data_IF_852068652875
#
_entry.id   IF_852068652875
#
_cell.length_a   1.000
_cell.length_b   1.000
_cell.length_c   1.000
_cell.angle_alpha   90.00
_cell.angle_beta   90.00
_cell.angle_gamma   90.00
#
_symmetry.space_group_name_H-M   'P 1'
#
loop_
_entity.id
_entity.type
_entity.pdbx_description
1 polymer ?
#
# COMPACT_ATOMS: atom_id res chain seq x y z
N UNK A 1 19.23 -64.24 55.18
CA UNK A 1 18.43 -62.90 54.87
C UNK A 1 18.45 -62.22 53.53
N UNK A 2 17.70 -62.59 52.74
CA UNK A 2 17.80 -61.65 51.18
C UNK A 2 17.64 -60.02 51.52
N UNK A 3 18.58 -59.63 50.28
CA UNK A 3 18.11 -58.49 49.89
C UNK A 3 18.78 -58.16 48.71
N UNK A 4 17.97 -58.28 47.77
CA UNK A 4 17.76 -57.42 46.38
C UNK A 4 18.46 -56.16 46.20
N UNK A 5 19.06 -56.49 44.69
CA UNK A 5 19.40 -55.15 43.86
C UNK A 5 19.81 -55.13 42.52
N UNK A 6 18.42 -54.80 41.64
CA UNK A 6 18.72 -55.23 40.02
C UNK A 6 19.00 -54.27 39.39
N UNK A 7 19.85 -54.31 38.35
CA UNK A 7 19.51 -53.99 37.17
C UNK A 7 21.18 -53.07 36.73
N UNK A 8 21.94 -53.60 36.00
CA UNK A 8 22.31 -53.93 34.63
C UNK A 8 22.04 -52.51 33.47
N UNK A 9 23.51 -52.02 34.03
CA UNK A 9 23.86 -51.34 32.46
C UNK A 9 24.19 -51.86 31.24
N UNK A 10 23.29 -51.77 30.30
CA UNK A 10 23.94 -51.80 29.31
C UNK A 10 24.01 -51.33 27.78
N UNK A 11 24.93 -50.97 27.55
CA UNK A 11 24.94 -50.26 26.08
C UNK A 11 23.92 -50.52 25.01
N UNK A 12 23.50 -49.28 24.16
CA UNK A 12 22.66 -49.75 23.54
C UNK A 12 22.89 -48.66 21.99
N UNK A 13 23.84 -48.35 21.48
CA UNK A 13 24.42 -47.69 20.10
C UNK A 13 22.97 -47.83 19.07
N UNK A 14 22.23 -47.35 19.13
CA UNK A 14 21.17 -47.34 18.42
C UNK A 14 21.32 -46.61 17.16
N UNK A 15 22.09 -46.54 16.52
CA UNK A 15 22.35 -46.04 14.80
C UNK A 15 20.85 -46.50 14.11
N UNK A 16 20.00 -45.63 13.80
CA UNK A 16 19.01 -45.51 13.45
C UNK A 16 19.15 -46.18 12.42
N UNK A 17 18.34 -47.20 11.43
CA UNK A 17 18.56 -47.90 9.97
C UNK A 17 17.84 -46.79 9.31
N UNK A 18 18.12 -46.39 8.50
CA UNK A 18 17.86 -46.05 7.24
C UNK A 18 17.59 -46.93 6.20
N UNK A 19 16.66 -47.22 5.95
CA UNK A 19 16.30 -48.11 5.29
C UNK A 19 14.30 -48.08 4.60
N UNK A 20 14.32 -47.21 4.04
CA UNK A 20 12.71 -46.85 3.16
C UNK A 20 12.21 -47.83 2.89
N UNK A 21 11.82 -48.69 3.30
CA UNK A 21 10.88 -49.91 2.99
C UNK A 21 8.98 -49.37 2.24
N UNK A 22 9.23 -49.22 0.90
CA UNK A 22 7.79 -48.57 0.42
C UNK A 22 6.40 -48.31 1.07
N UNK A 23 6.47 -47.60 2.18
CA UNK A 23 5.00 -46.96 2.45
C UNK A 23 5.24 -45.32 3.03
N UNK A 24 5.76 -44.96 1.87
CA UNK A 24 6.34 -43.48 2.27
C UNK A 24 5.11 -42.77 1.10
N UNK A 25 4.42 -43.35 0.19
CA UNK A 25 3.69 -42.55 -1.03
C UNK A 25 2.28 -41.72 -0.17
N UNK A 26 1.79 -41.77 0.88
CA UNK A 26 0.45 -41.06 0.83
C UNK A 26 0.53 -39.43 1.09
N UNK A 27 1.86 -39.19 1.60
CA UNK A 27 1.90 -37.61 1.91
C UNK A 27 2.40 -37.08 0.93
N UNK A 28 1.72 -36.00 0.43
CA UNK A 28 1.75 -34.84 -0.50
C UNK A 28 3.36 -34.01 -0.34
N UNK A 29 3.73 -34.20 -1.77
CA UNK A 29 5.19 -33.95 -2.14
C UNK A 29 5.67 -32.88 -1.39
N UNK A 30 5.01 -31.63 -0.81
CA UNK A 30 5.51 -30.23 -0.68
C UNK A 30 5.99 -30.36 0.86
N UNK A 31 4.80 -31.79 1.24
CA UNK A 31 5.04 -32.30 3.28
C UNK A 31 6.44 -33.03 3.20
N UNK A 32 6.89 -34.13 1.99
CA UNK A 32 8.03 -34.62 1.97
C UNK A 32 8.98 -33.62 1.78
N UNK A 33 8.98 -32.40 0.88
CA UNK A 33 10.02 -31.71 1.06
C UNK A 33 10.20 -30.95 2.36
N UNK A 34 9.15 -30.27 2.69
CA UNK A 34 9.49 -29.80 4.39
C UNK A 34 9.82 -30.42 5.38
N UNK A 35 9.48 -31.82 5.38
CA UNK A 35 10.26 -33.22 6.05
C UNK A 35 11.68 -33.10 6.20
N UNK A 36 11.83 -33.48 4.82
CA UNK A 36 13.34 -33.59 4.47
C UNK A 36 14.45 -32.49 4.63
N UNK A 37 13.87 -31.14 4.49
CA UNK A 37 14.44 -29.98 4.46
C UNK A 37 15.59 -29.89 5.63
N UNK A 38 16.74 -30.14 5.89
CA UNK A 38 17.83 -29.78 6.34
C UNK A 38 18.43 -28.35 6.60
N UNK A 39 18.14 -27.38 6.04
CA UNK A 39 18.26 -25.70 6.47
C UNK A 39 18.22 -25.43 7.58
N UNK A 40 19.17 -25.54 8.07
CA UNK A 40 19.32 -24.91 9.60
C UNK A 40 19.33 -23.15 9.18
N UNK A 41 18.21 -22.41 9.92
CA UNK A 41 17.37 -21.63 10.06
C UNK A 41 18.46 -21.02 11.33
N UNK A 42 19.25 -19.98 10.79
CA UNK A 42 20.19 -19.41 12.27
C UNK A 42 20.77 -18.08 12.14
N UNK A 43 20.14 -17.16 12.55
CA UNK A 43 20.64 -15.77 12.50
C UNK A 43 22.18 -15.75 12.35
N UNK A 44 22.76 -14.62 11.93
CA UNK A 44 21.75 -13.43 10.99
C UNK A 44 21.11 -14.73 9.86
N UNK A 45 20.23 -13.95 9.44
CA UNK A 45 18.58 -14.26 8.73
C UNK A 45 18.75 -13.61 7.09
N UNK A 46 18.65 -14.12 5.89
CA UNK A 46 18.68 -13.17 5.09
C UNK A 46 17.20 -13.55 4.79
N UNK A 47 16.55 -12.48 3.94
CA UNK A 47 15.55 -12.31 3.48
C UNK A 47 14.68 -12.98 2.11
N UNK A 48 15.62 -13.18 1.21
CA UNK A 48 15.61 -14.52 0.05
C UNK A 48 15.49 -16.05 1.07
N UNK A 49 16.12 -16.67 1.92
CA UNK A 49 16.14 -17.97 2.45
C UNK A 49 14.97 -18.01 3.07
N UNK A 50 14.39 -16.91 3.42
CA UNK A 50 13.17 -16.60 4.97
C UNK A 50 12.17 -16.79 3.92
N UNK A 51 12.01 -15.89 3.03
CA UNK A 51 11.13 -16.10 1.89
C UNK A 51 10.86 -17.50 1.10
N UNK A 52 12.20 -18.14 0.93
CA UNK A 52 12.14 -19.79 0.50
C UNK A 52 11.43 -20.95 1.20
N UNK A 53 11.87 -20.34 2.33
CA UNK A 53 11.08 -21.08 3.19
C UNK A 53 9.82 -20.96 3.63
N UNK A 54 8.95 -19.80 3.60
CA UNK A 54 7.73 -19.69 3.50
C UNK A 54 7.22 -20.09 2.55
N UNK A 55 7.74 -19.72 1.28
CA UNK A 55 6.81 -20.33 0.55
C UNK A 55 6.44 -22.26 0.40
N UNK A 56 7.74 -22.93 0.91
CA UNK A 56 7.54 -24.22 1.17
C UNK A 56 6.69 -24.59 2.02
N UNK A 57 6.85 -23.80 3.18
CA UNK A 57 5.36 -23.98 4.24
C UNK A 57 4.67 -24.15 3.80
N UNK A 58 4.31 -22.76 3.07
CA UNK A 58 2.93 -22.57 2.50
C UNK A 58 2.34 -23.32 1.58
N UNK A 59 3.19 -24.50 0.87
CA UNK A 59 2.95 -25.32 -0.38
C UNK A 59 2.67 -26.32 0.76
N UNK A 60 3.15 -26.64 1.12
CA UNK A 60 2.86 -27.60 2.32
C UNK A 60 1.43 -27.98 3.11
N UNK A 61 1.22 -26.58 3.66
CA UNK A 61 0.27 -26.85 4.57
C UNK A 61 -1.08 -26.63 2.88
N UNK A 62 -1.02 -25.70 1.90
CA UNK A 62 -2.18 -26.32 0.87
C UNK A 62 -2.28 -27.53 0.20
N UNK A 63 -1.25 -28.33 0.66
CA UNK A 63 -1.12 -29.46 -0.25
C UNK A 63 -1.93 -30.76 0.70
N UNK A 64 -1.86 -30.27 1.95
CA UNK A 64 -2.68 -31.61 2.97
C UNK A 64 -4.05 -30.96 2.86
N UNK A 65 -5.04 -32.11 2.82
CA UNK A 65 -7.24 -32.11 2.42
C UNK A 65 -6.84 -32.29 4.02
N UNK A 66 -7.95 -30.87 3.72
CA UNK A 66 -9.31 -30.01 4.79
C UNK A 66 -9.58 -31.96 5.31
N UNK A 67 -9.06 -32.24 6.27
CA UNK A 67 -10.31 -33.05 7.06
C UNK A 67 -10.75 -32.22 8.10
N UNK A 68 -12.54 -32.41 7.93
CA UNK A 68 -13.37 -32.27 8.35
C UNK A 68 -13.59 -31.83 9.70
N UNK A 69 -11.88 -31.56 10.81
CA UNK A 69 -11.95 -31.61 12.25
C UNK A 69 -11.92 -29.92 11.69
N UNK A 70 -12.65 -29.03 12.76
CA UNK A 70 -12.96 -27.54 12.65
C UNK A 70 -11.41 -27.24 13.73
N UNK A 71 -11.18 -28.03 14.54
CA UNK A 71 -9.79 -27.30 14.97
C UNK A 71 -8.19 -27.49 13.94
N UNK A 72 -8.48 -28.77 13.70
CA UNK A 72 -7.27 -28.79 12.57
C UNK A 72 -7.07 -27.84 11.40
N UNK A 73 -8.22 -27.44 11.03
CA UNK A 73 -8.44 -26.42 10.21
C UNK A 73 -8.09 -24.99 10.91
N UNK A 74 -8.54 -24.73 11.49
CA UNK A 74 -8.07 -23.51 12.21
C UNK A 74 -6.57 -23.29 12.48
N UNK A 75 -5.95 -24.13 13.10
CA UNK A 75 -4.93 -24.44 13.09
C UNK A 75 -3.83 -23.78 12.08
N UNK A 76 -4.33 -24.64 10.55
CA UNK A 76 -3.92 -24.59 9.43
C UNK A 76 -4.29 -23.06 8.93
N UNK A 77 -5.29 -22.56 9.24
CA UNK A 77 -5.64 -21.17 8.91
C UNK A 77 -4.42 -20.06 9.46
N UNK A 78 -4.83 -20.72 10.82
CA UNK A 78 -3.79 -19.32 11.61
C UNK A 78 -2.09 -19.39 11.51
N UNK A 79 -1.67 -20.89 10.96
CA UNK A 79 -0.31 -20.95 10.35
C UNK A 79 0.08 -20.50 9.04
N UNK A 80 -1.22 -20.30 8.26
CA UNK A 80 -1.40 -19.49 6.89
C UNK A 80 -0.98 -18.31 7.29
N UNK A 81 -1.87 -17.65 7.84
CA UNK A 81 -2.31 -16.47 8.30
C UNK A 81 -0.74 -15.69 8.69
N UNK A 82 0.20 -16.27 9.82
CA UNK A 82 1.37 -16.34 10.23
C UNK A 82 2.34 -16.41 9.10
N UNK A 83 2.39 -17.17 8.12
CA UNK A 83 3.23 -17.27 6.85
C UNK A 83 2.93 -15.96 5.89
N UNK A 84 1.82 -16.34 5.79
CA UNK A 84 1.43 -15.12 4.72
C UNK A 84 1.38 -13.72 5.31
N UNK A 85 1.26 -13.37 6.69
CA UNK A 85 1.63 -12.36 7.11
C UNK A 85 3.77 -12.12 7.64
N UNK A 86 4.49 -12.76 7.35
CA UNK A 86 5.89 -12.72 7.22
C UNK A 86 5.86 -12.61 5.81
N UNK A 87 5.60 -13.14 5.50
CA UNK A 87 5.94 -12.94 3.95
C UNK A 87 5.92 -11.71 3.50
N UNK A 88 4.19 -11.06 3.55
CA UNK A 88 4.33 -9.97 3.40
C UNK A 88 5.65 -8.93 3.86
N UNK A 89 5.99 -9.20 5.30
CA UNK A 89 6.45 -8.12 5.95
C UNK A 89 8.27 -8.35 5.60
N UNK A 90 8.83 -9.46 4.83
CA UNK A 90 9.90 -9.43 4.21
C UNK A 90 10.26 -8.86 2.98
N UNK A 91 9.19 -9.38 2.18
CA UNK A 91 8.81 -8.81 1.38
C UNK A 91 8.88 -6.88 0.87
N UNK A 92 7.86 -6.43 1.78
CA UNK A 92 8.24 -4.92 1.85
C UNK A 92 9.51 -4.45 2.27
N UNK A 93 10.14 -5.01 3.43
CA UNK A 93 11.53 -4.57 3.30
C UNK A 93 12.66 -4.81 2.38
N UNK A 94 12.30 -5.90 1.45
CA UNK A 94 13.30 -6.01 0.28
C UNK A 94 12.85 -4.66 -0.92
N UNK A 95 11.75 -4.56 -1.02
CA UNK A 95 11.19 -3.73 -1.61
C UNK A 95 11.49 -1.98 -1.13
N UNK A 96 11.34 -1.70 -0.04
CA UNK A 96 12.30 -0.31 0.39
C UNK A 96 13.55 -0.42 0.13
N UNK A 97 14.14 -1.51 0.27
CA UNK A 97 15.68 -1.62 -0.04
C UNK A 97 15.86 -1.19 -1.36
N UNK A 98 15.27 -2.18 -2.69
CA UNK A 98 15.71 -2.27 -3.71
C UNK A 98 15.05 -0.87 -4.24
N UNK A 99 13.72 0.17 -3.72
CA UNK A 99 13.51 1.34 -4.19
C UNK A 99 12.94 1.32 -5.67
N UNK A 100 12.65 1.96 -6.26
CA UNK A 100 11.89 2.09 -7.40
C UNK A 100 10.69 1.86 -7.71
N UNK A 101 10.12 0.76 -8.65
CA UNK A 101 8.55 0.44 -8.67
C UNK A 101 8.06 -0.16 -7.33
N UNK A 102 9.22 -1.01 -7.22
CA UNK A 102 8.40 -1.96 -5.85
C UNK A 102 8.88 -1.05 -4.27
N UNK A 103 9.96 -0.09 -4.72
CA UNK A 103 9.59 0.71 -3.25
C UNK A 103 8.30 1.51 -2.94
N UNK A 104 7.86 2.00 -4.26
CA UNK A 104 6.44 2.63 -4.16
C UNK A 104 5.20 1.77 -4.21
N UNK A 105 5.36 0.77 -4.75
CA UNK A 105 4.29 -0.12 -4.50
C UNK A 105 4.19 -0.85 -2.57
N UNK A 106 5.24 -1.19 -1.96
CA UNK A 106 5.46 -1.07 -0.57
C UNK A 106 5.23 -0.36 0.02
N UNK A 107 5.60 1.46 -0.37
CA UNK A 107 5.36 2.42 0.43
C UNK A 107 3.56 2.38 0.43
N UNK A 108 2.72 2.55 -0.82
CA UNK A 108 1.50 2.31 -1.03
C UNK A 108 0.58 1.44 -0.08
N UNK A 109 0.90 0.04 -0.18
CA UNK A 109 0.91 -0.84 0.45
C UNK A 109 0.21 -0.53 2.29
N UNK A 110 1.71 -0.20 2.62
CA UNK A 110 1.99 0.35 3.91
C UNK A 110 1.01 1.90 4.20
N UNK A 111 0.68 2.83 3.63
CA UNK A 111 -0.27 3.68 3.44
C UNK A 111 -1.91 3.00 3.49
N UNK A 112 -1.82 1.77 2.56
CA UNK A 112 -2.91 1.44 2.24
C UNK A 112 -3.58 0.74 3.60
N UNK A 113 -2.65 -0.15 4.65
CA UNK A 113 -3.41 -0.94 5.48
C UNK A 113 -4.44 0.14 6.75
N UNK A 114 -3.67 1.31 7.09
CA UNK A 114 -4.86 1.78 8.23
C UNK A 114 -6.01 2.12 7.44
N UNK A 115 -6.16 2.54 6.12
CA UNK A 115 -7.05 3.28 5.43
C UNK A 115 -8.43 1.76 5.22
N UNK A 116 -7.55 0.84 4.75
CA UNK A 116 -8.50 -0.06 4.40
C UNK A 116 -9.29 -0.63 5.79
N UNK A 117 -8.29 -1.06 6.89
CA UNK A 117 -8.86 -1.21 8.41
C UNK A 117 -10.22 -0.68 8.66
N UNK A 118 -10.24 0.56 8.27
CA UNK A 118 -11.18 2.06 8.69
C UNK A 118 -12.60 1.17 8.55
N UNK A 119 -13.21 0.92 10.20
CA UNK A 119 -14.91 0.64 9.75
C UNK A 119 -15.89 1.16 9.09
N UNK A 120 -15.51 2.45 9.09
CA UNK A 120 -16.95 3.82 8.66
C UNK A 120 -15.97 4.81 8.15
N UNK A 121 -15.40 4.77 6.81
CA UNK A 121 -14.27 5.78 6.39
C UNK A 121 -15.23 7.38 5.83
N UNK A 122 -15.23 8.13 6.16
CA UNK A 122 -16.01 9.57 5.69
C UNK A 122 -15.10 10.92 5.33
N UNK A 123 -15.59 12.00 4.45
CA UNK A 123 -14.92 12.58 4.24
C UNK A 123 -13.16 12.85 3.65
N UNK A 124 -12.40 13.26 3.86
CA UNK A 124 -11.43 12.72 3.12
C UNK A 124 -11.20 11.70 3.52
N UNK A 125 -10.96 10.84 4.14
CA UNK A 125 -10.56 9.16 4.44
C UNK A 125 -11.15 8.30 2.87
N UNK A 126 -12.85 8.71 2.60
CA UNK A 126 -12.80 8.29 1.42
C UNK A 126 -12.21 8.84 0.01
N UNK A 127 -11.98 9.97 0.15
CA UNK A 127 -10.58 10.32 -1.05
C UNK A 127 -9.67 9.91 -1.07
N UNK A 128 -9.15 9.40 0.35
CA UNK A 128 -7.49 8.98 0.43
C UNK A 128 -7.84 7.29 0.01
N UNK A 129 -8.95 6.72 0.08
CA UNK A 129 -8.53 5.32 -0.20
C UNK A 129 -9.15 5.10 -1.99
N UNK A 130 -9.77 6.32 -2.11
CA UNK A 130 -9.86 6.42 -3.92
C UNK A 130 -8.75 6.57 -4.44
N UNK A 131 -7.88 7.49 -3.43
CA UNK A 131 -6.53 7.90 -4.36
C UNK A 131 -5.52 6.99 -4.71
N UNK A 132 -5.66 5.56 -2.99
CA UNK A 132 -5.15 4.59 -3.32
C UNK A 132 -5.39 3.98 -4.26
N UNK A 133 -6.34 3.71 -5.17
CA UNK A 133 -6.77 2.71 -5.79
C UNK A 133 -6.07 3.42 -7.31
N UNK A 134 -6.42 4.77 -7.55
CA UNK A 134 -5.75 5.34 -8.57
C UNK A 134 -4.47 5.47 -8.52
N UNK A 135 -3.37 5.51 -7.27
CA UNK A 135 -2.09 4.94 -7.30
C UNK A 135 -2.04 3.11 -7.99
N UNK A 136 -2.70 2.74 -7.52
CA UNK A 136 -2.60 1.10 -7.87
C UNK A 136 -2.92 1.36 -9.36
N UNK A 137 -3.70 2.32 -9.80
CA UNK A 137 -3.75 1.80 -11.84
C UNK A 137 -2.77 2.53 -12.01
N UNK A 138 -2.04 3.85 -11.87
CA UNK A 138 -0.95 4.38 -12.33
C UNK A 138 0.29 3.32 -12.18
N UNK A 139 0.03 2.88 -11.38
CA UNK A 139 1.47 1.86 -11.73
C UNK A 139 1.56 0.54 -12.21
N UNK A 140 0.05 0.36 -12.04
CA UNK A 140 0.17 -0.96 -12.99
C UNK A 140 -0.52 -1.01 -14.11
N UNK A 141 -0.45 0.33 -14.58
CA UNK A 141 -0.75 0.77 -16.38
C UNK A 141 -0.71 0.15 -17.44
N UNK A 142 0.52 -0.41 -17.53
CA UNK A 142 0.67 -1.50 -18.52
C UNK A 142 0.27 -2.67 -18.04
N UNK A 143 0.19 -3.28 -17.05
CA UNK A 143 -0.19 -4.62 -16.83
C UNK A 143 -2.00 -4.48 -17.14
N UNK A 144 -2.56 -3.38 -16.50
CA UNK A 144 -3.79 -3.42 -17.25
C UNK A 144 -4.14 -2.76 -18.26
N UNK A 145 -3.51 -2.59 -19.40
CA UNK A 145 -3.89 -2.17 -20.28
C UNK A 145 -4.15 -0.48 -20.84
N UNK A 146 -3.58 -0.17 -19.82
CA UNK A 146 -4.25 1.85 -20.06
C UNK A 146 -3.45 2.75 -20.32
N UNK A 147 -2.03 2.49 -20.31
CA UNK A 147 -0.90 2.97 -20.71
C UNK A 147 -0.60 3.92 -21.63
N UNK A 148 -1.34 3.51 -22.43
CA UNK A 148 -1.02 3.54 -24.53
C UNK A 148 -2.26 5.09 -24.65
N UNK A 149 -3.66 4.85 -23.37
CA UNK A 149 -4.71 5.73 -23.43
C UNK A 149 -3.97 6.95 -23.20
N UNK A 150 -3.42 8.13 -23.54
CA UNK A 150 -2.70 9.34 -23.43
C UNK A 150 -3.67 10.00 -22.71
N UNK A 151 -5.39 10.12 -23.36
CA UNK A 151 -6.06 10.82 -22.72
C UNK A 151 -6.72 10.45 -21.12
N UNK A 152 -7.02 9.10 -20.97
CA UNK A 152 -7.59 9.00 -20.00
C UNK A 152 -6.57 8.59 -18.72
N UNK A 153 -5.17 8.79 -19.44
CA UNK A 153 -3.90 9.04 -18.24
C UNK A 153 -3.75 10.65 -17.44
N UNK A 154 -3.95 11.20 -19.05
CA UNK A 154 -4.34 12.17 -18.22
C UNK A 154 -5.67 12.95 -17.40
N UNK A 155 -6.45 12.17 -17.66
CA UNK A 155 -7.81 12.87 -16.56
C UNK A 155 -7.45 11.72 -15.11
N UNK A 156 -6.56 10.45 -15.02
CA UNK A 156 -6.33 10.00 -13.56
C UNK A 156 -5.45 10.84 -13.12
N UNK A 157 -4.14 11.80 -14.11
CA UNK A 157 -2.99 12.75 -13.21
C UNK A 157 -3.81 13.98 -12.35
N UNK A 158 -5.07 13.96 -13.23
CA UNK A 158 -5.99 15.60 -12.48
C UNK A 158 -6.53 15.32 -11.57
N UNK A 159 -7.20 13.54 -11.22
CA UNK A 159 -8.19 13.05 -10.38
C UNK A 159 -6.35 13.20 -9.03
N UNK A 160 -5.67 12.39 -9.29
CA UNK A 160 -4.62 12.38 -8.66
C UNK A 160 -3.88 13.36 -7.70
N UNK A 161 -4.04 14.48 -8.68
CA UNK A 161 -3.71 16.11 -8.16
C UNK A 161 -4.91 16.77 -7.27
N UNK A 162 -5.79 16.56 -7.63
CA UNK A 162 -7.00 17.15 -6.62
C UNK A 162 -7.70 16.26 -6.16
N UNK A 163 -7.81 15.50 -6.03
CA UNK A 163 -8.34 14.40 -4.75
C UNK A 163 -7.58 14.00 -3.89
N UNK A 164 -8.27 13.73 -2.59
CA UNK A 164 -7.46 13.18 -0.99
C UNK A 164 -6.97 14.49 0.01
N UNK A 165 -6.78 13.81 1.19
CA UNK A 165 -6.48 14.59 1.94
C UNK A 165 -5.17 16.21 1.75
N UNK A 166 -5.82 17.05 1.54
CA UNK A 166 -4.48 18.48 1.72
C UNK A 166 -4.31 18.66 0.18
N UNK A 167 -5.21 18.30 -0.78
CA UNK A 167 -4.95 18.45 -2.50
C UNK A 167 -6.24 18.99 -3.21
N UNK A 168 -7.74 19.40 -2.04
CA UNK A 168 -8.23 20.58 -2.98
C UNK A 168 -7.68 21.93 -3.15
N UNK A 169 -8.01 22.24 -4.86
CA UNK A 169 -7.37 23.55 -4.87
C UNK A 169 -8.41 23.89 -6.18
N UNK A 170 -8.45 25.17 -5.66
CA UNK A 170 -9.13 26.27 -7.33
C UNK A 170 -8.85 25.89 -8.58
N UNK A 171 -7.87 25.34 -8.40
CA UNK A 171 -7.16 25.58 -9.95
C UNK A 171 -8.05 23.99 -10.66
N UNK A 172 -9.07 23.60 -10.01
CA UNK A 172 -9.81 22.76 -10.88
C UNK A 172 -11.34 23.36 -11.73
N UNK A 173 -10.69 25.01 -11.57
CA UNK A 173 -11.26 25.99 -12.96
C UNK A 173 -10.98 25.76 -14.09
N UNK A 174 -9.66 25.16 -13.86
CA UNK A 174 -8.95 25.52 -15.68
C UNK A 174 -8.59 24.36 -15.68
N UNK A 175 -9.31 23.24 -15.07
CA UNK A 175 -9.67 21.74 -15.71
C UNK A 175 -10.26 21.47 -17.07
N UNK A 176 -10.19 21.12 -18.28
CA UNK A 176 -10.74 20.83 -19.61
C UNK A 176 -12.21 20.11 -19.04
N UNK A 177 -12.63 19.95 -20.26
CA UNK A 177 -14.32 18.86 -19.98
C UNK A 177 -14.06 17.51 -20.31
N UNK A 178 -14.22 17.28 -19.70
CA UNK A 178 -14.01 15.48 -19.09
C UNK A 178 -14.54 14.57 -20.42
N UNK A 179 -15.70 15.33 -21.67
CA UNK A 179 -16.03 14.56 -22.88
C UNK A 179 -14.66 15.53 -23.80
N UNK A 180 -14.07 16.16 -23.63
CA UNK A 180 -12.52 16.58 -25.10
C UNK A 180 -11.99 17.42 -23.57
N UNK A 181 -11.13 16.77 -23.63
CA UNK A 181 -9.44 17.35 -22.74
C UNK A 181 -8.96 17.66 -23.92
N UNK A 182 -8.91 18.24 -25.09
CA UNK A 182 -8.46 19.26 -25.75
C UNK A 182 -9.31 20.71 -25.81
N UNK A 183 -10.39 20.95 -24.88
CA UNK A 183 -11.03 21.71 -25.05
C UNK A 183 -10.51 23.25 -24.51
N UNK A 184 -11.25 24.26 -23.99
CA UNK A 184 -10.79 25.48 -22.71
C UNK A 184 -10.49 24.81 -21.95
N UNK A 185 -9.92 25.50 -21.31
CA UNK A 185 -9.13 25.04 -19.65
C UNK A 185 -9.65 25.84 -19.09
N UNK A 186 -11.26 26.37 -18.98
CA UNK A 186 -11.79 27.12 -18.47
C UNK A 186 -13.68 26.57 -17.72
N UNK A 187 -13.89 26.98 -17.06
CA UNK A 187 -15.52 26.67 -16.06
C UNK A 187 -15.26 25.41 -15.46
N UNK A 188 -14.18 25.04 -15.19
CA UNK A 188 -13.93 23.28 -14.97
C UNK A 188 -15.00 23.37 -13.37
N UNK A 189 -14.83 24.67 -12.43
CA UNK A 189 -15.99 24.39 -11.25
C UNK A 189 -17.76 24.16 -11.75
N UNK A 190 -17.87 25.10 -12.69
CA UNK A 190 -19.18 25.53 -12.50
C UNK A 190 -19.90 24.33 -13.65
N UNK A 191 -19.02 23.82 -14.50
CA UNK A 191 -18.85 22.42 -15.26
C UNK A 191 -18.75 20.98 -14.95
N UNK A 192 -19.01 20.43 -13.25
CA UNK A 192 -18.06 19.76 -12.65
C UNK A 192 -16.67 18.41 -12.73
N UNK A 193 -15.93 19.37 -13.98
CA UNK A 193 -15.43 18.64 -15.07
C UNK A 193 -14.31 17.74 -13.97
N UNK A 194 -13.85 18.04 -12.75
CA UNK A 194 -12.67 17.32 -11.72
C UNK A 194 -13.99 15.67 -11.70
N UNK A 195 -15.09 16.20 -11.10
CA UNK A 195 -15.98 14.86 -10.77
C UNK A 195 -16.46 14.15 -12.14
N UNK A 196 -16.29 14.27 -13.02
CA UNK A 196 -16.72 13.86 -14.72
C UNK A 196 -15.57 13.05 -14.86
N UNK A 197 -14.10 13.60 -14.29
CA UNK A 197 -13.15 12.89 -14.78
C UNK A 197 -12.92 11.71 -13.88
N UNK A 198 -13.21 11.82 -12.63
CA UNK A 198 -13.67 10.88 -11.58
C UNK A 198 -14.47 9.47 -11.78
N UNK A 199 -15.21 10.23 -12.38
CA UNK A 199 -16.81 9.09 -12.85
C UNK A 199 -16.16 8.18 -13.59
N UNK A 200 -14.91 9.11 -14.84
CA UNK A 200 -14.82 8.18 -16.29
C UNK A 200 -13.63 7.15 -15.66
N UNK A 201 -12.88 7.92 -14.93
CA UNK A 201 -11.39 6.74 -14.09
C UNK A 201 -12.63 5.85 -13.15
N UNK A 202 -13.54 6.09 -12.56
CA UNK A 202 -14.20 4.86 -11.72
C UNK A 202 -14.81 3.99 -12.30
N UNK A 203 -15.40 4.47 -13.82
CA UNK A 203 -16.06 3.58 -14.99
C UNK A 203 -14.96 2.30 -15.50
N UNK A 204 -13.19 3.22 -15.49
CA UNK A 204 -12.49 1.73 -15.86
C UNK A 204 -11.84 1.22 -14.81
N UNK A 205 -11.93 1.44 -13.72
CA UNK A 205 -11.14 0.82 -13.08
C UNK A 205 -12.51 -0.39 -12.46
N UNK A 206 -13.79 -0.20 -12.67
CA UNK A 206 -15.22 -1.24 -12.48
C UNK A 206 -14.99 -1.99 -13.79
N UNK A 207 -14.26 -1.62 -14.76
CA UNK A 207 -14.26 -2.41 -15.64
C UNK A 207 -13.02 -3.37 -15.21
N UNK A 208 -12.12 -2.86 -14.99
CA UNK A 208 -10.55 -3.60 -15.12
C UNK A 208 -10.85 -4.65 -13.62
N UNK A 209 -11.84 -4.21 -12.39
CA UNK A 209 -11.90 -5.58 -11.22
C UNK A 209 -12.95 -6.29 -11.59
N UNK A 210 -14.00 -5.80 -12.58
CA UNK A 210 -14.84 -6.82 -12.56
C UNK A 210 -14.48 -7.38 -13.76
N UNK A 211 -13.62 -7.76 -14.95
CA UNK A 211 -13.57 -8.46 -15.61
C UNK A 211 -11.93 -9.16 -14.91
N UNK A 212 -11.80 -9.21 -13.86
CA UNK A 212 -10.53 -9.34 -12.96
C UNK A 212 -9.37 -9.46 -13.58
N UNK A 213 -8.73 -8.37 -14.73
CA UNK A 213 -7.30 -7.90 -14.89
C UNK A 213 -7.07 -7.24 -13.68
N UNK A 214 -7.76 -6.48 -12.95
CA UNK A 214 -7.41 -6.12 -11.79
C UNK A 214 -7.71 -7.22 -10.95
N UNK A 215 -7.14 -8.52 -10.36
CA UNK A 215 -7.40 -9.23 -9.13
C UNK A 215 -7.73 -8.90 -7.99
N UNK A 216 -8.52 -10.12 -7.23
CA UNK A 216 -9.00 -9.55 -5.92
C UNK A 216 -8.48 -9.14 -4.91
N UNK A 217 -6.79 -9.57 -4.99
CA UNK A 217 -5.36 -9.34 -4.16
C UNK A 217 -4.80 -7.98 -4.53
N UNK A 218 -5.50 -6.80 -5.81
CA UNK A 218 -4.82 -6.01 -5.96
C UNK A 218 -5.17 -5.03 -5.40
N UNK A 219 -4.62 -3.97 -5.23
CA UNK A 219 -4.56 -3.09 -4.03
C UNK A 219 -6.38 -2.09 -4.51
N UNK A 220 -5.82 -1.85 -5.43
CA UNK A 220 -7.23 -0.93 -7.16
C UNK A 220 -8.71 -1.83 -6.38
N UNK A 221 -8.85 -3.32 -6.48
CA UNK A 221 -9.76 -4.63 -6.19
C UNK A 221 -10.26 -3.85 -4.81
N UNK A 222 -9.70 -4.13 -3.47
CA UNK A 222 -9.31 -4.09 -2.24
C UNK A 222 -10.16 -2.73 -1.56
N UNK A 223 -9.10 -1.61 -2.38
CA UNK A 223 -9.94 0.05 -2.21
C UNK A 223 -10.94 0.27 -3.00
N UNK A 224 -11.65 -0.07 -3.64
CA UNK A 224 -12.72 -0.30 -4.47
C UNK A 224 -13.62 -1.18 -3.98
N UNK A 225 -13.65 -2.00 -3.18
CA UNK A 225 -14.22 -3.07 -2.29
C UNK A 225 -14.60 -2.46 -0.95
N UNK A 226 -14.02 -1.46 -0.55
CA UNK A 226 -13.63 -0.52 0.85
C UNK A 226 -14.62 0.32 0.89
N UNK A 227 -14.87 1.25 -0.17
CA UNK A 227 -15.55 2.45 -1.21
C UNK A 227 -16.92 1.69 -1.19
N UNK A 228 -17.28 0.39 -2.05
CA UNK A 228 -18.64 0.03 -2.15
C UNK A 228 -19.01 -1.18 -1.06
N UNK A 229 -18.20 -1.33 0.22
CA UNK A 229 -18.47 -1.99 0.92
C UNK A 229 -18.58 -3.68 0.47
N UNK A 230 -18.46 -4.02 -0.58
CA UNK A 230 -18.39 -5.54 -1.48
C UNK A 230 -17.64 -5.63 -2.22
N UNK A 231 -18.12 -6.68 -2.86
CA UNK A 231 -17.59 -6.85 -4.19
C UNK A 231 -17.68 -6.11 -5.30
N UNK A 232 -16.59 -5.72 -7.06
CA UNK A 232 -17.20 -5.15 -7.85
C UNK A 232 -17.79 -5.65 -8.83
N UNK A 233 -19.04 -4.81 -9.61
CA UNK A 233 -19.80 -5.84 -10.93
C UNK A 233 -19.55 -4.57 -11.49
N UNK A 234 -19.53 -5.40 -12.78
CA UNK A 234 -19.44 -4.16 -13.92
C UNK A 234 -20.27 -2.91 -14.25
N UNK A 235 -21.37 -3.53 -13.01
CA UNK A 235 -22.15 -2.03 -13.21
C UNK A 235 -22.24 -1.44 -12.23
N UNK A 236 -20.91 -1.13 -11.43
CA UNK A 236 -20.90 -0.55 -9.88
C UNK A 236 -21.06 0.85 -10.46
N UNK A 237 -21.66 1.68 -9.94
CA UNK A 237 -21.81 3.29 -9.93
C UNK A 237 -20.98 3.89 -9.34
N UNK A 238 -20.40 5.09 -9.82
CA UNK A 238 -19.33 5.70 -8.71
C UNK A 238 -19.87 6.24 -7.39
N UNK A 239 -19.26 5.67 -6.01
CA UNK A 239 -20.07 5.64 -4.95
C UNK A 239 -20.50 7.05 -4.52
N UNK A 240 -21.83 7.62 -4.27
CA UNK A 240 -22.53 8.71 -3.81
C UNK A 240 -21.86 9.49 -2.29
N UNK A 241 -21.24 9.16 -1.88
CA UNK A 241 -20.35 9.73 -1.48
C UNK A 241 -19.15 10.80 -1.31
N UNK A 242 -18.66 9.92 -2.52
CA UNK A 242 -17.36 10.82 -3.27
C UNK A 242 -18.20 11.88 -4.07
N UNK A 243 -19.31 11.00 -4.92
CA UNK A 243 -20.02 12.06 -5.68
C UNK A 243 -20.33 13.73 -5.40
N UNK A 244 -20.87 13.52 -3.90
CA UNK A 244 -20.96 14.56 -3.06
C UNK A 244 -19.75 15.27 -2.71
N UNK A 245 -18.50 14.89 -2.20
CA UNK A 245 -17.63 15.50 -1.78
C UNK A 245 -16.82 16.02 -3.21
N UNK A 246 -16.70 15.07 -4.23
CA UNK A 246 -16.38 16.03 -5.38
C UNK A 246 -17.14 16.77 -6.27
N UNK A 247 -18.46 17.20 -6.06
CA UNK A 247 -19.04 18.31 -6.59
C UNK A 247 -18.96 19.65 -6.66
N UNK A 248 -18.76 20.38 -7.89
CA UNK A 248 -18.34 21.79 -7.98
C UNK A 248 -19.65 22.63 -8.51
N UNK A 249 -20.59 22.05 -9.01
CA UNK A 249 -21.57 22.80 -10.07
C UNK A 249 -22.63 23.62 -9.24
N UNK A 250 -22.70 23.82 -7.92
CA UNK A 250 -22.60 25.04 -6.98
C UNK A 250 -22.05 26.29 -6.64
N UNK A 251 -20.58 26.39 -7.11
CA UNK A 251 -19.70 27.21 -7.00
C UNK A 251 -19.45 27.77 -8.52
N UNK A 252 -18.90 29.00 -8.27
CA UNK A 252 -17.83 29.70 -9.27
C UNK A 252 -16.90 30.38 -8.81
N UNK A 253 -15.66 30.81 -9.65
CA UNK A 253 -14.61 31.59 -9.38
C UNK A 253 -14.82 32.69 -8.48
N UNK A 254 -15.82 32.69 -8.54
CA UNK A 254 -16.78 34.45 -7.41
C UNK A 254 -16.92 33.80 -6.34
N UNK A 255 -17.45 32.82 -6.33
CA UNK A 255 -18.44 32.08 -4.86
C UNK A 255 -17.95 30.66 -5.01
N UNK A 256 -17.45 30.20 -4.13
CA UNK A 256 -17.28 29.15 -3.45
C UNK A 256 -18.14 28.85 -2.59
N UNK A 257 -19.08 27.69 -2.84
CA UNK A 257 -20.19 27.69 -1.78
C UNK A 257 -19.23 26.89 -0.51
N UNK A 258 -19.95 26.90 0.62
CA UNK A 258 -19.49 26.02 1.74
C UNK A 258 -20.03 24.37 1.56
N UNK A 259 -19.88 23.68 0.54
CA UNK A 259 -20.40 22.51 -0.11
C UNK A 259 -20.16 21.84 -1.30
N UNK A 260 -19.96 20.50 -0.64
CA UNK A 260 -19.12 19.45 -1.82
C UNK A 260 -17.59 19.85 -1.94
N UNK A 261 -17.07 19.80 -3.17
CA UNK A 261 -15.18 20.21 -3.00
C UNK A 261 -15.07 21.26 -2.40
N UNK A 262 -15.90 22.26 -2.20
CA UNK A 262 -15.46 23.42 -1.73
C UNK A 262 -15.67 23.22 0.23
N UNK A 263 -16.28 22.63 0.78
CA UNK A 263 -16.38 22.52 2.30
C UNK A 263 -15.35 22.17 2.91
N UNK A 264 -14.57 23.35 3.61
CA UNK A 264 -13.56 22.84 4.05
C UNK A 264 -13.20 22.35 5.10
N UNK A 265 -14.38 22.02 6.16
CA UNK A 265 -14.77 20.54 6.90
C UNK A 265 -15.06 19.29 6.62
N UNK A 266 -15.13 19.16 4.87
CA UNK A 266 -15.65 17.67 4.64
C UNK A 266 -14.43 17.63 3.32
N UNK A 267 -13.42 16.72 3.29
CA UNK A 267 -12.83 16.79 1.70
C UNK A 267 -11.47 17.12 1.72
N UNK A 268 -10.98 17.25 0.62
CA UNK A 268 -9.17 17.49 0.74
C UNK A 268 -9.18 18.65 0.88
N UNK A 269 -9.75 19.63 1.58
CA UNK A 269 -8.73 20.76 1.85
C UNK A 269 -8.36 21.21 3.11
N UNK A 270 -6.82 21.87 2.80
CA UNK A 270 -5.58 21.65 4.58
C UNK A 270 -6.23 22.77 5.35
N UNK A 271 -7.01 22.37 6.41
CA UNK A 271 -7.49 23.35 7.70
C UNK A 271 -6.91 22.94 8.70
N UNK A 272 -7.10 23.52 9.84
CA UNK A 272 -6.78 23.50 11.33
C UNK A 272 -7.11 21.93 11.59
N UNK A 273 -8.45 21.94 11.35
CA UNK A 273 -9.22 20.92 12.27
C UNK A 273 -9.45 19.70 10.79
N UNK A 274 -8.80 19.82 9.41
CA UNK A 274 -8.80 18.96 8.49
C UNK A 274 -6.91 18.81 8.46
N UNK A 275 -6.41 18.16 9.06
CA UNK A 275 -4.99 18.13 9.33
C UNK A 275 -4.53 16.40 8.76
N UNK A 276 -4.84 16.00 7.38
CA UNK A 276 -4.28 14.34 6.99
C UNK A 276 -3.62 14.90 5.71
N UNK A 277 -2.97 13.56 5.32
CA UNK A 277 -1.98 13.67 4.29
C UNK A 277 -2.71 12.52 3.46
N UNK A 278 -2.46 13.13 2.18
CA UNK A 278 -3.01 11.66 1.21
C UNK A 278 -1.46 10.91 0.62
N UNK A 279 -2.53 9.91 0.17
CA UNK A 279 -1.37 8.86 -0.55
C UNK A 279 -0.28 9.63 -1.33
N UNK A 280 -0.32 10.06 -2.50
CA UNK A 280 0.28 10.59 -3.15
C UNK A 280 1.27 11.75 -2.71
N UNK A 281 0.55 12.23 -1.35
CA UNK A 281 1.54 13.71 -0.81
C UNK A 281 2.35 12.94 0.15
N UNK A 282 2.08 11.47 0.97
CA UNK A 282 2.91 10.87 1.76
C UNK A 282 4.15 10.41 0.46
N UNK A 283 3.80 10.18 -0.69
CA UNK A 283 5.07 9.15 -0.94
C UNK A 283 6.23 10.22 -1.85
N UNK A 284 5.38 11.37 -2.08
CA UNK A 284 6.16 12.90 -2.52
C UNK A 284 6.94 12.97 -1.92
N UNK A 285 6.45 12.98 -0.41
CA UNK A 285 7.28 13.91 1.07
C UNK A 285 8.66 12.84 1.27
N UNK A 286 7.99 11.64 1.28
CA UNK A 286 9.06 10.61 1.44
C UNK A 286 10.34 10.63 0.19
N UNK A 287 9.73 10.40 -0.87
CA UNK A 287 10.51 10.84 -1.66
C UNK A 287 11.49 11.60 -1.69
N UNK A 288 11.13 12.90 -1.37
CA UNK A 288 12.24 14.42 -0.98
C UNK A 288 13.00 13.62 0.17
N UNK A 289 12.43 13.41 1.19
CA UNK A 289 13.15 12.96 2.79
C UNK A 289 14.18 11.94 2.58
N UNK A 290 13.86 11.07 1.80
CA UNK A 290 14.78 9.24 1.24
C UNK A 290 16.09 10.03 0.31
N UNK A 291 16.23 10.81 -0.44
CA UNK A 291 16.68 11.83 -1.26
C UNK A 291 17.97 12.11 -0.51
N UNK A 292 17.73 13.15 0.53
CA UNK A 292 18.14 13.88 1.18
C UNK A 292 18.99 13.00 2.86
N UNK A 293 18.38 11.86 2.98
CA UNK A 293 18.63 10.88 4.34
C UNK A 293 18.08 9.67 3.60
N UNK A 294 19.20 9.04 3.36
CA UNK A 294 19.03 7.30 2.52
C UNK A 294 18.91 6.54 3.90
N UNK A 295 19.32 6.98 5.23
CA UNK A 295 19.42 5.73 6.34
C UNK A 295 18.32 6.66 7.20
N UNK A 296 17.16 7.27 6.71
CA UNK A 296 16.12 7.45 7.35
C UNK A 296 15.78 6.16 7.98
N UNK A 297 15.50 6.18 9.69
CA UNK A 297 14.72 5.27 10.28
C UNK A 297 13.95 4.54 10.07
N UNK A 298 13.22 3.58 10.77
CA UNK A 298 12.06 2.38 10.72
C UNK A 298 11.04 3.68 10.80
N UNK A 299 11.13 3.90 12.45
CA UNK A 299 10.00 5.10 13.10
C UNK A 299 9.67 6.23 12.39
N UNK A 300 10.89 6.66 11.50
CA UNK A 300 10.68 8.09 10.85
C UNK A 300 9.40 7.72 9.71
N UNK A 301 10.10 6.59 8.82
CA UNK A 301 9.35 5.71 7.59
C UNK A 301 7.67 5.43 7.88
N UNK A 302 7.31 4.88 8.92
CA UNK A 302 6.42 4.40 9.37
C UNK A 302 5.34 5.43 9.61
N UNK A 303 5.99 6.68 10.28
CA UNK A 303 5.53 8.07 10.79
C UNK A 303 5.13 8.24 9.53
N UNK A 304 5.72 9.13 8.60
CA UNK A 304 5.47 9.52 7.01
C UNK A 304 4.26 8.79 6.44
N UNK A 305 4.17 7.41 6.36
CA UNK A 305 3.52 6.40 5.54
C UNK A 305 2.15 6.31 6.51
N UNK A 306 1.98 5.82 7.88
CA UNK A 306 0.96 6.01 8.67
C UNK A 306 0.33 7.23 9.40
N UNK A 307 1.24 7.99 9.91
CA UNK A 307 0.79 8.91 11.00
C UNK A 307 0.21 9.95 10.99
N UNK A 308 -0.36 10.42 11.85
CA UNK A 308 -0.67 12.18 11.78
C UNK A 308 -0.15 12.97 11.36
N UNK A 309 -0.88 14.16 10.70
CA UNK A 309 0.26 15.35 10.16
C UNK A 309 0.74 15.70 10.73
N UNK A 310 0.81 16.11 11.95
CA UNK A 310 0.94 16.19 13.60
C UNK A 310 2.26 16.18 13.27
N UNK A 311 2.32 14.33 13.61
CA UNK A 311 3.81 13.83 13.54
C UNK A 311 4.69 14.16 12.47
N UNK A 312 4.38 14.04 11.10
CA UNK A 312 5.05 14.14 10.12
C UNK A 312 5.37 15.47 10.00
N UNK A 313 4.62 16.65 10.31
CA UNK A 313 5.27 17.93 10.90
C UNK A 313 6.26 18.09 11.70
N UNK A 314 6.77 17.24 12.98
CA UNK A 314 7.64 17.15 13.43
C UNK A 314 8.65 16.78 13.26
N UNK A 315 8.94 15.36 12.06
CA UNK A 315 10.00 14.96 11.04
C UNK A 315 10.70 15.85 9.55
N UNK A 316 9.39 16.73 9.42
CA UNK A 316 9.75 17.92 8.22
C UNK A 316 11.15 18.62 9.10
N UNK A 317 12.22 18.71 7.61
CA UNK A 317 13.34 19.53 8.33
C UNK A 317 13.25 21.11 8.71
N UNK A 318 13.93 21.38 9.49
CA UNK A 318 13.59 22.83 9.98
C UNK A 318 14.42 23.94 9.38
N UNK A 319 15.27 23.61 8.61
CA UNK A 319 16.54 24.16 8.19
C UNK A 319 15.78 25.05 7.03
N UNK A 320 15.74 26.68 6.80
CA UNK A 320 14.82 26.84 5.83
C UNK A 320 13.51 27.71 6.17
N UNK A 321 13.28 27.60 7.71
CA UNK A 321 11.89 28.05 8.48
C UNK A 321 10.38 27.23 8.05
N UNK A 322 10.97 25.97 7.26
CA UNK A 322 9.54 25.31 6.99
C UNK A 322 8.41 25.18 8.50
N UNK A 323 7.39 25.69 8.50
CA UNK A 323 6.78 25.32 9.21
C UNK A 323 5.78 24.03 9.28
N UNK A 324 5.45 23.62 7.96
CA UNK A 324 4.42 22.83 7.55
C UNK A 324 5.13 21.56 6.76
N UNK A 325 5.12 20.46 6.71
CA UNK A 325 5.38 19.66 5.39
C UNK A 325 4.95 19.64 4.07
N UNK A 326 4.49 20.87 3.95
CA UNK A 326 4.29 21.26 2.56
C UNK A 326 4.92 22.42 1.98
N UNK A 327 5.06 23.30 3.45
CA UNK A 327 6.02 24.16 2.53
C UNK A 327 7.57 23.47 2.61
N UNK A 328 8.00 22.02 2.77
CA UNK A 328 9.21 21.87 2.21
C UNK A 328 9.20 20.41 1.21
N UNK A 329 7.77 20.33 1.02
CA UNK A 329 7.40 19.83 -0.70
C UNK A 329 7.29 20.66 -1.47
N UNK A 330 6.86 21.77 -1.45
CA UNK A 330 6.83 23.22 -2.70
C UNK A 330 8.16 23.53 -2.39
N UNK A 331 9.66 23.32 -1.92
CA UNK A 331 10.79 23.71 -2.35
C UNK A 331 11.63 22.31 -2.92
N UNK A 332 11.08 21.44 -3.22
CA UNK A 332 11.78 20.23 -4.12
C UNK A 332 11.23 20.39 -5.69
N UNK A 333 10.57 21.13 -6.37
CA UNK A 333 10.21 21.29 -7.24
C UNK A 333 11.08 22.09 -8.20
N UNK A 334 12.20 22.16 -8.08
CA UNK A 334 13.44 22.63 -8.43
C UNK A 334 13.87 23.77 -8.21
N UNK A 335 14.74 24.06 -6.68
CA UNK A 335 14.71 25.30 -6.95
C UNK A 335 15.78 26.14 -7.76
N UNK A 336 16.50 25.65 -9.15
CA UNK A 336 17.48 26.52 -9.88
C UNK A 336 17.26 26.56 -11.42
N UNK A 337 15.91 26.58 -11.77
CA UNK A 337 15.60 26.71 -12.94
C UNK A 337 13.79 27.26 -12.60
N UNK A 338 13.97 28.87 -12.86
CA UNK A 338 12.64 29.43 -12.75
C UNK A 338 11.50 29.56 -13.89
N UNK A 339 11.69 28.25 -14.62
CA UNK A 339 10.73 28.20 -15.77
C UNK A 339 9.25 27.90 -15.25
N UNK A 340 8.21 28.58 -16.11
CA UNK A 340 6.75 28.01 -15.70
C UNK A 340 6.96 26.58 -16.26
N UNK A 341 6.07 25.51 -15.61
CA UNK A 341 5.94 24.04 -15.22
C UNK A 341 7.46 23.32 -15.11
N UNK A 342 8.44 23.72 -14.70
CA UNK A 342 9.50 23.23 -13.97
C UNK A 342 9.10 22.98 -12.63
N UNK A 343 8.22 24.14 -11.58
CA UNK A 343 8.14 24.06 -10.48
C UNK A 343 7.69 22.76 -9.25
N UNK A 344 7.43 22.43 -9.94
CA UNK A 344 7.19 21.15 -9.16
C UNK A 344 6.07 21.47 -8.31
N UNK A 345 5.58 21.07 -6.79
CA UNK A 345 4.29 21.33 -6.19
C UNK A 345 4.43 22.86 -5.74
N UNK A 346 3.67 23.46 -5.46
CA UNK A 346 3.09 24.81 -5.40
C UNK A 346 2.41 24.94 -4.23
N UNK A 347 2.26 26.66 -3.09
CA UNK A 347 1.00 27.02 -2.55
C UNK A 347 0.80 27.65 -3.37
N UNK A 348 -0.63 27.22 -4.32
CA UNK A 348 -1.30 28.36 -5.52
C UNK A 348 -2.58 27.83 -5.16
N UNK A 349 -3.53 28.72 -5.47
CA UNK A 349 -4.83 29.04 -5.45
C UNK A 349 -5.03 29.86 -7.40
N UNK A 350 -6.61 29.47 -7.85
CA UNK A 350 -6.85 30.27 -9.55
C UNK A 350 -6.68 31.46 -8.59
N UNK A 351 -6.66 32.53 -9.79
CA UNK A 351 -6.23 33.75 -9.48
C UNK A 351 -5.31 34.29 -8.77
N UNK A 352 -4.26 33.80 -7.83
CA UNK A 352 -3.30 34.23 -8.00
C UNK A 352 -1.52 34.73 -9.07
N UNK A 353 -1.20 35.51 -8.98
CA UNK A 353 -0.18 35.62 -8.98
C UNK A 353 1.06 34.37 -8.62
N UNK A 354 1.35 33.80 -9.69
CA UNK A 354 2.54 32.81 -8.63
C UNK A 354 3.40 33.06 -7.99
N UNK A 355 4.26 32.75 -7.82
CA UNK A 355 5.62 33.12 -6.90
C UNK A 355 4.55 33.24 -5.28
N UNK A 356 3.93 32.55 -5.50
CA UNK A 356 3.38 32.79 -3.63
C UNK A 356 2.77 33.96 -3.13
N UNK A 357 2.71 34.72 -4.43
CA UNK A 357 1.87 35.64 -3.78
C UNK A 357 0.15 35.71 -3.64
N UNK A 358 -0.43 35.77 -2.02
CA UNK A 358 -1.49 34.85 -2.44
C UNK A 358 -3.03 35.83 -2.59
N UNK A 359 -2.05 36.83 -2.71
CA UNK A 359 -3.68 38.12 -3.22
C UNK A 359 -4.31 37.84 -4.45
N UNK A 360 -5.54 37.98 -4.43
CA UNK A 360 -6.57 37.80 -5.47
C UNK A 360 -6.87 36.05 -5.21
N UNK A 361 -6.03 35.54 -4.88
CA UNK A 361 -6.45 33.69 -4.92
C UNK A 361 -8.09 33.21 -4.15
N UNK A 362 -8.11 32.35 -4.85
CA UNK A 362 -9.32 31.61 -4.41
C UNK A 362 -9.60 30.77 -3.43
N UNK A 363 -9.53 30.86 -2.28
CA UNK A 363 -9.91 29.87 -1.20
C UNK A 363 -11.25 29.49 -0.40
N UNK A 364 -11.70 28.44 0.11
CA UNK A 364 -12.66 28.52 1.10
C UNK A 364 -12.06 29.55 2.13
N UNK A 365 -12.71 29.74 3.07
CA UNK A 365 -12.53 30.75 4.22
C UNK A 365 -11.81 29.47 5.15
N UNK A 366 -10.92 30.06 6.08
CA UNK A 366 -9.84 28.79 6.72
C UNK A 366 -8.77 28.22 6.40
N UNK A 367 -9.01 28.38 4.79
CA UNK A 367 -7.89 27.47 4.19
C UNK A 367 -6.13 28.35 4.14
N UNK A 368 -5.46 28.27 4.34
CA UNK A 368 -3.64 28.92 4.15
C UNK A 368 -3.21 28.41 2.89
N UNK A 369 -3.23 27.28 2.76
CA UNK A 369 -3.06 26.48 1.51
C UNK A 369 -3.06 25.37 0.88
N UNK A 370 -3.20 25.93 -0.02
CA UNK A 370 -3.56 24.94 -1.85
C UNK A 370 -2.53 24.33 -2.39
N UNK A 371 -2.31 23.20 -1.92
CA UNK A 371 -1.36 22.64 -2.68
C UNK A 371 -1.71 22.45 -4.25
N UNK A 372 -0.80 22.87 -5.06
CA UNK A 372 -0.67 22.85 -7.09
C UNK A 372 0.53 22.46 -7.49
N UNK A 373 0.21 21.81 -8.49
CA UNK A 373 1.44 21.28 -9.19
C UNK A 373 1.84 22.51 -10.60
N UNK A 374 2.79 22.69 -10.71
CA UNK A 374 2.93 23.97 -11.61
C UNK A 374 2.74 23.33 -12.90
N UNK A 375 1.73 23.90 -13.91
CA UNK A 375 1.31 23.42 -15.26
C UNK A 375 0.12 22.69 -14.78
N UNK A 376 0.51 20.96 -15.60
CA UNK A 376 -0.28 20.19 -15.00
C UNK A 376 0.13 19.13 -14.54
N UNK A 377 -0.50 18.34 -13.69
CA UNK A 377 0.14 16.66 -13.18
C UNK A 377 0.07 15.99 -14.13
N UNK A 378 0.71 15.06 -14.89
CA UNK A 378 0.57 14.17 -15.78
C UNK A 378 1.25 12.85 -15.84
N UNK A 379 1.34 11.97 -16.63
CA UNK A 379 1.48 10.53 -16.38
C UNK A 379 2.70 10.23 -16.52
N UNK A 380 3.77 11.07 -17.32
CA UNK A 380 5.24 11.37 -17.37
C UNK A 380 5.73 11.39 -16.00
N UNK A 381 4.96 12.68 -15.30
CA UNK A 381 6.23 13.21 -14.11
C UNK A 381 5.58 11.86 -12.68
N UNK A 382 4.49 11.66 -13.40
CA UNK A 382 4.10 10.10 -12.30
C UNK A 382 4.78 9.16 -12.48
N UNK A 383 4.62 8.46 -13.45
CA UNK A 383 6.01 7.34 -13.87
C UNK A 383 7.35 8.10 -13.25
N UNK A 384 7.60 8.61 -13.74
CA UNK A 384 9.01 9.10 -12.90
C UNK A 384 9.37 8.87 -11.40
N UNK A 385 8.24 9.47 -10.54
CA UNK A 385 7.94 9.58 -9.33
C UNK A 385 8.49 8.02 -8.83
N UNK A 386 7.28 6.83 -9.57
CA UNK A 386 7.40 5.72 -9.01
C UNK A 386 8.46 4.78 -9.24
N UNK A 387 9.01 5.28 -10.59
CA UNK A 387 10.07 4.83 -11.42
C UNK A 387 11.33 4.75 -10.65
N UNK A 388 11.42 5.76 -10.22
CA UNK A 388 12.89 6.19 -9.55
C UNK A 388 12.77 6.64 -8.06
N UNK A 389 11.53 6.03 -7.78
CA UNK A 389 11.43 6.08 -6.08
C UNK A 389 12.86 5.71 -5.43
N UNK A 390 13.05 6.23 -4.47
CA UNK A 390 14.45 6.35 -3.82
C UNK A 390 14.18 5.01 -2.70
N UNK A 391 15.68 3.99 -2.98
CA UNK A 391 15.58 3.29 -1.83
C UNK A 391 16.19 3.75 -0.74
N UNK A 392 15.49 3.12 0.46
CA UNK A 392 16.52 2.96 2.16
C UNK A 392 17.31 2.21 2.22
N UNK A 393 18.33 2.59 2.88
CA UNK A 393 19.45 1.49 3.25
C UNK A 393 18.68 0.75 4.51
N UNK A 394 18.59 -0.27 4.83
CA UNK A 394 18.42 -1.39 6.17
C UNK A 394 19.66 -0.92 7.35
N UNK A 395 18.60 -0.90 8.12
CA UNK A 395 19.89 0.01 9.38
C UNK A 395 19.65 -1.28 10.35
N UNK A 396 20.12 -0.95 11.48
CA UNK A 396 19.88 -2.09 12.69
C UNK A 396 18.45 -2.94 13.23
N UNK A 397 17.98 -1.33 13.19
CA UNK A 397 16.08 -1.91 13.34
C UNK A 397 15.50 -2.90 12.03
N UNK A 398 15.81 -2.44 10.84
CA UNK A 398 15.75 -3.89 10.13
C UNK A 398 16.16 -4.81 10.28
N UNK A 399 17.33 -4.88 10.49
CA UNK A 399 18.06 -6.44 11.08
C UNK A 399 17.43 -7.09 12.21
N UNK A 400 16.95 -6.45 13.05
CA UNK A 400 16.53 -7.14 13.87
C UNK A 400 15.11 -7.50 13.85
N UNK A 401 14.34 -6.95 12.77
CA UNK A 401 12.99 -7.24 12.25
C UNK A 401 13.19 -8.17 11.23
N UNK A 402 13.88 -8.15 10.63
CA UNK A 402 14.38 -9.52 9.57
C UNK A 402 14.72 -10.82 10.77
N UNK A 403 15.84 -10.43 11.76
CA UNK A 403 16.09 -11.33 12.59
C UNK A 403 14.65 -12.15 13.83
N UNK A 404 13.79 -11.67 13.67
CA UNK A 404 12.75 -11.66 14.61
C UNK A 404 11.82 -12.58 13.62
N UNK A 405 11.47 -12.21 12.38
CA UNK A 405 10.62 -13.04 11.07
C UNK A 405 11.16 -13.97 11.33
N UNK A 406 12.62 -14.03 10.91
CA UNK A 406 13.11 -15.92 10.78
C UNK A 406 13.09 -16.53 12.06
N UNK A 407 13.53 -16.02 13.16
CA UNK A 407 13.24 -16.73 14.35
C UNK A 407 11.35 -17.09 14.29
N UNK A 408 10.25 -16.94 14.08
CA UNK A 408 8.93 -17.03 13.68
C UNK A 408 9.02 -17.76 12.65
N UNK A 409 9.91 -17.59 11.62
CA UNK A 409 9.59 -18.59 10.16
C UNK A 409 10.24 -20.06 10.32
N UNK A 410 11.32 -20.14 11.79
CA UNK A 410 11.95 -21.15 12.21
C UNK A 410 10.52 -21.99 13.15
N UNK A 411 9.93 -21.17 13.82
CA UNK A 411 8.87 -21.83 14.86
C UNK A 411 7.56 -22.34 14.08
N UNK A 412 7.47 -21.70 12.36
CA UNK A 412 6.47 -22.23 12.16
C UNK A 412 6.98 -23.45 11.06
N UNK A 413 7.94 -23.65 11.04
CA UNK A 413 8.79 -24.91 10.20
C UNK A 413 8.92 -25.85 10.96
N UNK A 414 9.36 -25.65 12.11
CA UNK A 414 9.56 -27.15 13.41
C UNK A 414 8.28 -27.16 13.91
N UNK A 415 7.03 -26.26 14.18
CA UNK A 415 5.79 -26.74 14.17
C UNK A 415 5.00 -27.90 13.12
N UNK A 416 5.13 -27.39 11.82
CA UNK A 416 4.91 -27.96 10.84
C UNK A 416 5.51 -29.61 10.83
N UNK A 417 6.94 -29.76 10.86
CA UNK A 417 7.54 -30.88 10.71
C UNK A 417 7.16 -31.66 12.11
N UNK A 418 6.94 -30.76 13.63
CA UNK A 418 6.32 -32.21 14.26
C UNK A 418 4.62 -32.66 14.01
N UNK A 419 3.94 -31.44 13.60
CA UNK A 419 2.47 -31.70 13.44
C UNK A 419 2.76 -32.91 12.10
N UNK A 420 3.55 -32.85 11.14
CA UNK A 420 3.36 -33.66 9.88
C UNK A 420 3.50 -35.16 10.44
N UNK A 421 5.14 -35.51 11.11
CA UNK A 421 5.56 -36.88 12.06
C UNK A 421 4.15 -36.84 12.17
N UNK A 422 3.49 -36.31 13.67
CA UNK A 422 2.61 -36.98 14.52
C UNK A 422 1.49 -37.91 13.60
N UNK A 423 0.96 -36.90 12.39
CA UNK A 423 0.11 -37.46 11.10
C UNK A 423 0.71 -38.23 10.75
N UNK A 424 2.07 -38.70 10.08
CA UNK A 424 2.52 -39.74 9.60
C UNK A 424 2.47 -41.25 10.72
N UNK A 425 2.62 -40.86 11.91
CA UNK A 425 3.23 -41.95 12.79
C UNK A 425 1.56 -42.65 13.17
N UNK A 426 0.31 -41.54 13.07
CA UNK A 426 -0.76 -42.26 13.64
C UNK A 426 -1.32 -43.12 12.24
N UNK A 427 -1.09 -42.55 10.94
CA UNK A 427 -1.68 -43.52 10.19
C UNK A 427 -0.89 -44.78 10.16
N UNK A 428 0.23 -44.34 10.45
CA UNK A 428 1.22 -45.80 10.95
C UNK A 428 0.82 -46.88 11.49
N UNK A 429 0.00 -46.16 12.41
CA UNK A 429 -0.15 -47.15 13.93
C UNK A 429 -1.37 -47.65 13.48
N UNK A 430 -2.60 -46.39 13.05
CA UNK A 430 -3.82 -47.38 11.84
C UNK A 430 -3.50 -48.46 11.10
N UNK A 431 -2.26 -48.27 10.43
CA UNK A 431 -2.29 -49.53 8.98
C UNK A 431 -1.70 -50.63 9.57
N UNK A 432 -0.68 -50.56 11.17
CA UNK A 432 -0.63 -51.23 11.92
C UNK A 432 -1.29 -52.57 12.55
N UNK A 433 -2.63 -51.53 12.87
CA UNK A 433 -3.54 -51.86 13.57
C UNK A 433 -5.12 -53.00 12.65
N UNK A 434 -5.10 -52.58 11.85
CA UNK A 434 -6.08 -53.35 10.51
C UNK A 434 -5.28 -54.44 10.45
#
# INVERSE_FOLDING_TARGET
MLNINLNATNQSVATSPLTATKQDSTLPEPVLALLNDSTTLEAPYSPETLQTQLQQQKAALKSTVPNLRSTESNISDSLLAAIDQSAVELELIGMWADGGRSGFEAALEFIGQPLLGLTNPQGSQLEDIFQLAMLDLLINAKEYGVDTDATFMQKLSFCLEYIGSGQHNSWVEALPPANNMSGSPTGGISGNHLLNMAKDVWSKMTELASNGTAGQESLLYRAMSKLTSGSISASQSFPRELETLLTTSGSTTSQLQNSGYFDSTKGGWITTDNNNMSPLIRLVFLSNMLKDNPEMSKGALETILKGSLEDINKLTPKDGNYQHVYDYICKFGDPDTFNRGDMGWQNSSYGENGSGDTTGGKRPNGVNIALDFDGSLNANWLNALYQNYPQRVLGDEDTKEINRIGDNVKMIQQTLKYWYQILRDERLAIARNI
#
